data_IF_020695316893
#
_entry.id   IF_020695316893
#
_cell.length_a   1.000
_cell.length_b   1.000
_cell.length_c   1.000
_cell.angle_alpha   90.00
_cell.angle_beta   90.00
_cell.angle_gamma   90.00
#
_symmetry.space_group_name_H-M   'P 1'
#
loop_
_entity.id
_entity.type
_entity.pdbx_description
1 polymer ?
#
# COMPACT_ATOMS: atom_id res chain seq x y z
N UNK A 1 -34.11 -15.57 38.61
CA UNK A 1 -33.62 -15.74 37.10
C UNK A 1 -32.84 -14.74 36.66
N UNK A 2 -31.58 -14.71 36.94
CA UNK A 2 -30.78 -13.70 36.57
C UNK A 2 -29.96 -13.41 35.16
N UNK A 3 -30.83 -12.94 34.78
CA UNK A 3 -30.09 -12.51 33.28
C UNK A 3 -29.42 -11.41 33.28
N UNK A 4 -27.91 -11.95 32.63
CA UNK A 4 -26.70 -11.38 33.05
C UNK A 4 -26.70 -10.82 31.99
N UNK A 5 -26.59 -9.38 31.65
CA UNK A 5 -26.32 -8.25 30.75
C UNK A 5 -24.84 -7.55 30.93
N UNK A 6 -23.84 -8.61 30.64
CA UNK A 6 -22.90 -7.91 30.17
C UNK A 6 -22.96 -7.46 28.97
N UNK A 7 -22.45 -6.24 28.66
CA UNK A 7 -22.23 -5.61 27.05
C UNK A 7 -21.09 -5.97 26.74
N UNK A 8 -20.82 -7.06 26.02
CA UNK A 8 -19.35 -7.19 25.48
C UNK A 8 -19.55 -6.18 24.40
N UNK A 9 -19.24 -5.22 24.69
CA UNK A 9 -18.62 -4.05 23.46
C UNK A 9 -17.39 -5.20 22.30
N UNK A 10 -17.92 -5.25 21.21
CA UNK A 10 -16.83 -6.35 20.18
C UNK A 10 -16.13 -5.48 19.72
N UNK A 11 -15.62 -4.42 20.22
CA UNK A 11 -14.29 -3.29 19.50
C UNK A 11 -13.12 -4.03 20.36
N UNK A 12 -12.49 -4.98 19.80
CA UNK A 12 -11.08 -5.52 19.29
C UNK A 12 -10.75 -6.58 18.40
N UNK A 13 -11.15 -6.72 17.64
CA UNK A 13 -11.37 -7.44 16.64
C UNK A 13 -9.99 -7.24 15.32
N UNK A 14 -9.26 -6.57 15.44
CA UNK A 14 -8.29 -6.61 14.28
C UNK A 14 -8.10 -8.38 13.92
N UNK A 15 -8.58 -8.40 13.12
CA UNK A 15 -8.07 -10.16 12.16
C UNK A 15 -7.55 -9.10 11.07
N UNK A 16 -6.04 -9.45 10.35
CA UNK A 16 -5.67 -9.27 9.50
C UNK A 16 -5.86 -10.10 8.21
N UNK A 17 -6.28 -9.25 7.44
CA UNK A 17 -6.50 -10.33 5.87
C UNK A 17 -6.04 -11.06 5.35
N UNK A 18 -4.84 -11.48 6.37
CA UNK A 18 -3.77 -12.72 6.04
C UNK A 18 -2.96 -12.96 7.18
N UNK A 19 -3.49 -14.90 7.22
CA UNK A 19 -2.80 -15.17 8.63
C UNK A 19 -1.53 -15.91 8.22
N UNK A 20 -0.89 -15.82 7.07
CA UNK A 20 0.06 -16.56 6.45
C UNK A 20 1.41 -15.68 6.77
N UNK A 21 2.41 -16.42 7.46
CA UNK A 21 3.50 -15.38 7.77
C UNK A 21 4.22 -15.08 6.28
N UNK A 22 3.97 -15.88 5.31
CA UNK A 22 4.73 -15.94 4.05
C UNK A 22 3.96 -14.43 3.33
N UNK A 23 2.63 -13.80 3.64
CA UNK A 23 1.94 -12.97 3.15
C UNK A 23 2.62 -11.46 3.36
N UNK A 24 3.23 -11.76 4.68
CA UNK A 24 2.99 -10.54 5.22
C UNK A 24 4.94 -10.07 5.17
N UNK A 25 5.84 -10.72 4.38
CA UNK A 25 7.21 -9.84 4.64
C UNK A 25 7.28 -8.86 4.16
N UNK A 26 6.89 -7.70 4.77
CA UNK A 26 6.72 -6.28 4.88
C UNK A 26 8.26 -5.65 4.41
N UNK A 27 8.53 -5.21 3.10
CA UNK A 27 9.71 -5.22 2.61
C UNK A 27 10.17 -4.10 3.30
N UNK A 28 11.45 -3.25 3.85
CA UNK A 28 11.45 -1.99 4.32
C UNK A 28 10.91 -0.93 2.70
N UNK A 29 10.38 -0.02 3.73
CA UNK A 29 10.03 1.08 3.02
C UNK A 29 11.35 1.75 1.75
N UNK A 30 11.27 1.48 0.64
CA UNK A 30 12.42 2.16 -0.64
C UNK A 30 12.06 3.47 -0.52
N UNK A 31 12.82 4.59 -0.47
CA UNK A 31 12.74 5.69 -1.06
C UNK A 31 13.20 6.10 -2.34
N UNK A 32 12.37 6.94 -2.85
CA UNK A 32 13.19 6.60 -4.47
C UNK A 32 14.19 8.01 -4.56
N UNK A 33 15.38 8.22 -5.27
CA UNK A 33 16.25 8.93 -5.53
C UNK A 33 16.03 10.04 -6.40
N UNK A 34 14.67 9.70 -7.15
CA UNK A 34 14.13 10.72 -8.06
C UNK A 34 13.37 10.85 -7.42
N UNK A 35 12.79 12.44 -8.11
CA UNK A 35 11.71 12.68 -7.94
C UNK A 35 10.21 12.08 -8.27
N UNK A 36 9.22 11.82 -7.83
CA UNK A 36 7.68 11.79 -8.44
C UNK A 36 7.73 12.34 -10.33
N UNK A 37 7.75 11.72 -10.88
CA UNK A 37 7.64 11.91 -12.09
C UNK A 37 5.98 11.59 -12.66
N UNK A 38 5.59 12.22 -13.66
CA UNK A 38 4.15 12.77 -13.77
C UNK A 38 3.83 11.58 -14.82
N UNK A 39 3.17 10.89 -14.85
CA UNK A 39 2.86 9.62 -16.51
C UNK A 39 2.35 10.53 -17.64
N UNK A 40 2.33 12.48 -17.72
CA UNK A 40 2.32 12.78 -18.76
C UNK A 40 3.54 14.25 -18.82
N UNK A 41 4.07 13.82 -18.38
CA UNK A 41 5.66 14.75 -18.26
C UNK A 41 6.64 14.09 -19.16
N UNK A 42 7.83 15.02 -19.50
CA UNK A 42 8.67 14.48 -20.25
C UNK A 42 9.55 13.47 -19.79
N UNK A 43 10.12 12.18 -20.46
CA UNK A 43 10.67 11.60 -20.05
C UNK A 43 11.98 11.81 -19.51
N UNK A 44 12.40 11.39 -18.42
CA UNK A 44 13.90 12.08 -17.70
C UNK A 44 14.84 11.02 -18.59
N UNK A 45 14.79 10.07 -19.13
CA UNK A 45 15.82 9.63 -20.28
C UNK A 45 16.01 10.82 -21.49
N UNK A 46 15.31 11.31 -21.67
CA UNK A 46 15.74 12.46 -23.09
C UNK A 46 15.24 12.34 -23.94
N UNK A 47 14.51 11.08 -24.17
CA UNK A 47 13.92 10.44 -25.34
C UNK A 47 12.71 11.10 -26.05
N UNK A 48 12.35 12.57 -25.18
CA UNK A 48 11.75 13.28 -25.93
C UNK A 48 9.90 13.27 -26.03
N UNK A 49 10.14 11.50 -25.27
CA UNK A 49 8.88 10.78 -25.09
C UNK A 49 7.85 11.33 -23.99
N UNK A 50 6.75 11.26 -23.56
CA UNK A 50 6.09 11.70 -22.62
C UNK A 50 6.59 10.19 -21.75
N UNK A 51 6.81 10.43 -20.16
CA UNK A 51 6.74 9.12 -19.45
C UNK A 51 6.33 7.75 -19.58
N UNK A 52 5.20 8.15 -19.73
CA UNK A 52 3.59 7.12 -19.71
C UNK A 52 3.87 6.52 -21.30
N UNK A 53 4.62 6.65 -21.93
CA UNK A 53 5.11 6.01 -23.58
C UNK A 53 6.50 5.40 -23.62
N UNK A 54 7.11 5.87 -22.74
CA UNK A 54 8.49 5.87 -22.67
C UNK A 54 9.33 4.74 -21.25
N UNK A 55 9.69 5.29 -19.79
CA UNK A 55 10.06 4.66 -18.86
C UNK A 55 8.77 4.05 -18.00
N UNK A 56 7.56 4.70 -18.40
CA UNK A 56 6.60 4.55 -17.32
C UNK A 56 5.61 3.86 -18.05
N UNK A 57 5.87 3.07 -19.12
CA UNK A 57 5.21 1.75 -19.91
C UNK A 57 4.54 0.78 -19.02
#
# INVERSE_FOLDING_TARGET
MIHNEQEIDHSQNQQPCCNDSNCCNTPEPYTRSYPKVGRNSPCPCGSGYKFKKCCGK
#
